data_IF_709767920725
#
_entry.id   IF_709767920725
#
_cell.length_a   1.000
_cell.length_b   1.000
_cell.length_c   1.000
_cell.angle_alpha   90.00
_cell.angle_beta   90.00
_cell.angle_gamma   90.00
#
_symmetry.space_group_name_H-M   'P 1'
#
loop_
_entity.id
_entity.type
_entity.pdbx_description
1 polymer ?
#
# COMPACT_ATOMS: atom_id res chain seq x y z
N UNK A 1 58.68 -34.56 -38.98
CA UNK A 1 57.47 -33.87 -38.94
C UNK A 1 57.65 -33.92 -37.87
N UNK A 2 57.97 -32.59 -36.92
CA UNK A 2 57.68 -32.58 -35.70
C UNK A 2 56.81 -31.17 -35.79
N UNK A 3 55.73 -31.08 -35.17
CA UNK A 3 54.63 -29.87 -35.03
C UNK A 3 54.63 -29.38 -33.56
N UNK A 4 55.59 -28.43 -33.57
CA UNK A 4 55.72 -27.80 -32.20
C UNK A 4 54.29 -26.79 -31.94
N UNK A 5 53.62 -27.64 -30.97
CA UNK A 5 52.58 -26.45 -30.93
C UNK A 5 52.88 -25.31 -30.36
N UNK A 6 52.73 -24.04 -30.50
CA UNK A 6 53.31 -23.14 -29.57
C UNK A 6 52.51 -22.34 -28.62
N UNK A 7 53.07 -22.33 -27.41
CA UNK A 7 52.74 -22.19 -25.99
C UNK A 7 51.55 -21.34 -26.18
N UNK A 8 51.88 -20.25 -26.58
CA UNK A 8 51.47 -18.47 -26.94
C UNK A 8 50.26 -18.94 -27.60
N UNK A 9 49.86 -19.89 -28.42
CA UNK A 9 48.26 -19.69 -28.95
C UNK A 9 47.31 -20.23 -28.01
N UNK A 10 47.65 -21.29 -27.12
CA UNK A 10 47.24 -22.22 -25.67
C UNK A 10 46.93 -20.74 -24.98
N UNK A 11 47.81 -20.05 -24.63
CA UNK A 11 47.56 -18.78 -23.69
C UNK A 11 46.15 -18.06 -23.97
N UNK A 12 46.57 -17.35 -25.96
CA UNK A 12 45.18 -16.24 -26.20
C UNK A 12 43.85 -17.48 -26.53
N UNK A 13 43.78 -18.51 -26.24
CA UNK A 13 42.25 -19.03 -25.87
C UNK A 13 41.82 -19.37 -25.18
N UNK A 14 42.99 -19.36 -23.86
CA UNK A 14 42.17 -19.07 -22.61
C UNK A 14 41.84 -18.06 -22.15
N UNK A 15 42.04 -16.71 -22.41
CA UNK A 15 42.02 -15.09 -21.97
C UNK A 15 40.69 -14.75 -23.22
N UNK A 16 40.43 -14.93 -23.76
CA UNK A 16 39.25 -14.80 -24.73
C UNK A 16 37.94 -14.94 -24.22
N UNK A 17 38.22 -16.79 -23.77
CA UNK A 17 36.54 -16.91 -23.18
C UNK A 17 36.09 -16.84 -22.28
N UNK A 18 36.79 -16.30 -21.16
CA UNK A 18 36.31 -15.85 -19.52
C UNK A 18 35.81 -14.28 -19.45
N UNK A 19 35.87 -13.46 -20.06
CA UNK A 19 35.49 -12.33 -20.69
C UNK A 19 33.80 -12.34 -21.10
N UNK A 20 33.42 -13.30 -22.07
CA UNK A 20 31.89 -13.62 -22.81
C UNK A 20 31.50 -13.72 -21.43
N UNK A 21 31.02 -14.95 -20.43
CA UNK A 21 31.20 -15.06 -19.23
C UNK A 21 30.40 -14.32 -18.91
N UNK A 22 31.74 -13.24 -18.36
CA UNK A 22 31.46 -12.35 -16.94
C UNK A 22 30.86 -11.13 -17.44
N UNK A 23 31.26 -10.70 -18.87
CA UNK A 23 29.70 -9.47 -19.36
C UNK A 23 28.89 -10.22 -19.63
N UNK A 24 28.34 -12.04 -19.57
CA UNK A 24 27.10 -12.13 -19.61
C UNK A 24 26.38 -11.91 -18.40
N UNK A 25 27.24 -12.37 -17.21
CA UNK A 25 26.65 -12.52 -16.13
C UNK A 25 26.23 -11.12 -15.54
N UNK A 26 27.06 -10.01 -16.09
CA UNK A 26 26.56 -8.80 -15.35
C UNK A 26 25.89 -8.36 -15.85
N UNK A 27 25.66 -8.24 -17.36
CA UNK A 27 24.19 -8.28 -18.27
C UNK A 27 22.99 -8.96 -17.56
N UNK A 28 23.13 -10.02 -16.91
CA UNK A 28 21.90 -10.57 -16.57
C UNK A 28 22.01 -10.23 -15.04
N UNK A 29 22.62 -9.80 -14.05
CA UNK A 29 22.94 -9.00 -12.66
C UNK A 29 21.96 -7.83 -13.18
N UNK A 30 22.32 -7.06 -14.14
CA UNK A 30 21.72 -6.13 -14.04
C UNK A 30 20.03 -5.68 -14.76
N UNK A 31 20.01 -7.22 -15.27
CA UNK A 31 18.53 -7.32 -16.37
C UNK A 31 17.60 -7.48 -14.48
N UNK A 32 18.34 -8.74 -13.75
CA UNK A 32 17.56 -8.73 -12.58
C UNK A 32 17.61 -7.77 -12.13
N UNK A 33 17.92 -6.86 -11.49
CA UNK A 33 18.22 -5.23 -10.64
C UNK A 33 17.65 -4.78 -10.94
N UNK A 34 17.32 -4.52 -12.61
CA UNK A 34 16.35 -3.61 -13.56
C UNK A 34 14.86 -4.18 -12.70
N UNK A 35 14.78 -5.17 -12.83
CA UNK A 35 12.81 -5.70 -13.23
C UNK A 35 12.71 -5.56 -11.71
N UNK A 36 13.53 -6.05 -10.58
CA UNK A 36 13.27 -6.10 -9.36
C UNK A 36 13.13 -4.55 -8.81
N UNK A 37 13.55 -3.28 -9.20
CA UNK A 37 13.16 -2.00 -9.47
C UNK A 37 11.73 -1.91 -9.64
N UNK A 38 11.68 -2.52 -10.71
CA UNK A 38 10.17 -2.58 -11.94
C UNK A 38 9.27 -2.54 -10.98
N UNK A 39 9.16 -3.83 -10.41
CA UNK A 39 8.53 -4.67 -9.30
C UNK A 39 8.22 -3.61 -8.32
N UNK A 40 9.38 -3.36 -8.03
CA UNK A 40 9.19 -2.23 -6.60
C UNK A 40 7.92 -1.18 -6.56
N UNK A 41 8.73 -0.72 -7.71
CA UNK A 41 7.49 0.75 -8.04
C UNK A 41 6.43 0.34 -8.57
N UNK A 42 6.01 -0.66 -9.51
CA UNK A 42 4.89 -0.63 -9.64
C UNK A 42 4.07 -1.30 -8.60
N UNK A 43 4.76 -2.07 -7.26
CA UNK A 43 4.15 -2.48 -6.39
C UNK A 43 3.45 -1.15 -5.51
N UNK A 44 4.63 -0.18 -5.20
CA UNK A 44 4.07 1.00 -4.26
C UNK A 44 3.15 1.87 -4.70
N UNK A 45 3.44 1.78 -6.39
CA UNK A 45 2.03 2.63 -7.09
C UNK A 45 0.49 2.04 -7.23
N UNK A 46 0.54 0.62 -7.33
CA UNK A 46 -0.69 0.21 -6.99
C UNK A 46 -1.42 -0.06 -5.53
N UNK A 47 -0.55 -0.30 -4.66
CA UNK A 47 -1.03 -0.03 -3.69
C UNK A 47 -1.65 1.57 -3.25
N UNK A 48 -0.57 2.35 -3.11
CA UNK A 48 -1.16 3.90 -3.87
C UNK A 48 -1.97 4.28 -4.13
N UNK A 49 -2.23 3.55 -5.31
CA UNK A 49 -3.97 3.90 -6.16
C UNK A 49 -4.93 2.80 -5.45
N UNK A 50 -4.69 2.08 -5.34
CA UNK A 50 -6.26 1.12 -5.32
C UNK A 50 -6.42 1.55 -3.35
N UNK A 51 -5.37 1.54 -2.61
CA UNK A 51 -5.57 1.65 -1.34
C UNK A 51 -4.75 2.77 -0.14
N UNK A 52 -5.65 4.20 -0.88
CA UNK A 52 -4.60 5.14 -0.78
C UNK A 52 -5.05 5.94 0.98
N UNK A 53 -5.77 5.20 1.60
CA UNK A 53 -6.52 5.10 2.94
C UNK A 53 -6.23 3.95 3.48
N UNK A 54 -6.80 3.98 4.95
CA UNK A 54 -7.10 2.90 5.79
C UNK A 54 -8.36 3.90 6.76
N UNK A 55 -9.53 3.08 6.75
CA UNK A 55 -10.45 3.64 8.22
C UNK A 55 -10.05 3.53 9.66
N UNK A 56 -9.25 2.11 9.78
CA UNK A 56 -8.88 1.74 10.87
C UNK A 56 -7.46 2.30 11.01
N UNK A 57 -6.79 2.00 12.22
CA UNK A 57 -5.21 2.56 12.89
C UNK A 57 -4.23 0.96 12.10
N UNK A 58 -3.63 1.19 11.22
CA UNK A 58 -3.22 -0.08 10.71
C UNK A 58 -1.10 0.35 10.34
N UNK A 59 -0.28 0.01 11.02
CA UNK A 59 1.07 0.77 10.82
C UNK A 59 1.54 0.94 9.34
N UNK A 60 1.20 0.68 8.09
CA UNK A 60 1.11 0.86 6.98
C UNK A 60 0.28 2.01 6.92
N UNK A 61 -0.20 2.71 7.78
CA UNK A 61 -1.16 4.05 7.35
C UNK A 61 -0.37 5.00 8.99
N UNK A 62 0.50 5.12 9.03
CA UNK A 62 1.10 6.26 10.34
C UNK A 62 0.29 6.96 9.95
N UNK A 63 -0.06 8.02 9.14
CA UNK A 63 -0.68 9.65 9.34
C UNK A 63 -2.17 9.56 9.39
N UNK A 64 -2.50 10.37 10.62
CA UNK A 64 -3.41 10.43 10.80
C UNK A 64 -4.43 12.17 9.51
N UNK A 65 -5.53 11.70 9.23
CA UNK A 65 -6.38 12.77 8.80
C UNK A 65 -7.73 13.17 8.90
N UNK A 66 -8.38 14.52 8.79
CA UNK A 66 -10.34 13.88 9.33
C UNK A 66 -10.47 14.82 8.18
N UNK A 67 -11.88 14.00 7.92
CA UNK A 67 -12.77 14.19 6.97
C UNK A 67 -13.51 15.61 7.29
N UNK A 68 -13.58 16.45 6.45
CA UNK A 68 -14.13 17.78 6.57
C UNK A 68 -15.55 18.06 6.89
N UNK A 69 -16.30 16.92 6.33
CA UNK A 69 -17.76 17.03 7.02
C UNK A 69 -18.19 16.20 8.30
N UNK A 70 -17.52 15.35 8.92
CA UNK A 70 -18.09 14.47 10.04
C UNK A 70 -16.69 14.33 10.67
N UNK A 71 -15.53 14.95 10.68
CA UNK A 71 -14.28 15.17 11.41
C UNK A 71 -13.73 13.28 11.42
N UNK A 72 -14.53 12.76 10.31
CA UNK A 72 -14.22 11.46 10.69
C UNK A 72 -12.35 10.84 10.27
N UNK A 73 -11.86 10.53 11.28
CA UNK A 73 -10.48 10.09 11.58
C UNK A 73 -10.23 8.67 10.58
N UNK A 74 -9.45 9.05 9.50
CA UNK A 74 -8.71 8.13 8.61
C UNK A 74 -7.43 8.43 8.51
N UNK A 75 -6.51 6.88 7.94
CA UNK A 75 -4.86 7.07 7.87
C UNK A 75 -4.21 6.96 6.37
N UNK A 76 -3.29 7.50 6.64
CA UNK A 76 -2.89 7.51 5.03
C UNK A 76 -0.91 6.98 4.79
N UNK A 77 -0.83 6.40 3.92
CA UNK A 77 0.52 6.22 4.01
C UNK A 77 1.71 7.22 3.87
N UNK A 78 1.47 8.39 3.24
CA UNK A 78 1.97 9.60 3.03
C UNK A 78 1.03 10.74 3.19
N UNK A 79 1.28 11.70 3.66
CA UNK A 79 0.37 13.23 3.55
C UNK A 79 0.34 13.67 2.34
N UNK A 80 2.04 14.09 2.26
CA UNK A 80 2.06 15.33 1.01
C UNK A 80 1.62 14.17 0.17
N UNK A 81 1.97 12.81 -0.15
CA UNK A 81 1.08 12.00 -1.77
C UNK A 81 -0.12 12.06 -1.50
N UNK A 82 -0.95 12.34 -0.47
CA UNK A 82 -2.40 12.04 -0.60
C UNK A 82 -2.30 13.39 -0.50
N UNK A 83 -2.35 14.51 -0.16
CA UNK A 83 -2.71 15.75 -0.72
C UNK A 83 -2.30 16.29 -1.78
N UNK A 84 -1.08 15.94 -2.35
CA UNK A 84 -0.57 16.23 -3.91
C UNK A 84 -1.51 15.79 -4.76
N UNK A 85 -2.25 14.38 -4.50
CA UNK A 85 -3.34 13.64 -5.12
C UNK A 85 -4.68 14.08 -5.21
N UNK A 86 -5.19 14.40 -3.66
CA UNK A 86 -6.11 15.00 -3.11
C UNK A 86 -6.20 16.10 -2.48
N UNK A 87 -5.69 17.14 -3.51
CA UNK A 87 -5.68 18.46 -2.61
C UNK A 87 -7.47 19.01 -2.01
N UNK A 88 -6.93 19.66 -0.88
CA UNK A 88 -7.90 20.56 0.10
C UNK A 88 -8.75 21.17 -1.19
N UNK A 89 -10.34 21.42 -1.05
CA UNK A 89 -11.16 22.24 -1.14
C UNK A 89 -11.20 21.47 -3.19
N UNK A 90 -10.92 20.36 -3.85
CA UNK A 90 -10.98 19.68 -4.75
C UNK A 90 -11.97 19.03 -4.73
N UNK A 91 -12.69 18.93 -6.00
CA UNK A 91 -13.54 17.95 -6.32
C UNK A 91 -13.49 16.67 -6.04
N UNK A 92 -11.79 16.14 -6.34
CA UNK A 92 -11.50 14.92 -6.05
C UNK A 92 -11.45 14.13 -4.91
N UNK A 93 -11.15 15.33 -3.57
CA UNK A 93 -11.16 15.63 -2.21
C UNK A 93 -12.36 15.18 -1.96
N UNK A 94 -13.36 15.73 -2.04
CA UNK A 94 -14.73 15.64 -1.68
C UNK A 94 -15.25 14.47 -1.73
N UNK A 95 -14.72 13.47 -3.20
CA UNK A 95 -15.08 12.51 -3.57
C UNK A 95 -14.68 10.84 -2.86
N UNK A 96 -13.48 11.07 -2.71
CA UNK A 96 -12.29 10.51 -2.19
C UNK A 96 -13.45 10.46 -0.29
N UNK A 97 -13.30 11.86 0.42
CA UNK A 97 -13.59 12.11 1.49
C UNK A 97 -15.26 11.59 1.48
N UNK A 98 -15.97 11.51 0.93
CA UNK A 98 -17.06 11.07 0.87
C UNK A 98 -17.02 9.40 0.49
N UNK A 99 -16.62 8.96 -0.16
CA UNK A 99 -16.01 7.23 -0.06
C UNK A 99 -15.15 6.99 1.22
N UNK A 100 -14.61 7.46 1.79
CA UNK A 100 -13.57 7.20 3.12
C UNK A 100 -14.96 7.63 4.22
N UNK A 101 -15.94 8.10 4.27
CA UNK A 101 -17.01 8.43 4.84
C UNK A 101 -17.81 7.09 4.91
N UNK A 102 -18.02 6.57 3.63
CA UNK A 102 -18.87 5.31 3.29
C UNK A 102 -18.45 4.22 3.93
N UNK A 103 -17.01 4.27 3.99
CA UNK A 103 -16.01 2.89 3.89
C UNK A 103 -16.15 2.75 5.69
N UNK A 104 -16.42 4.19 6.35
CA UNK A 104 -16.45 3.92 7.79
C UNK A 104 -17.39 3.66 8.29
N UNK A 105 -18.50 4.13 8.03
CA UNK A 105 -19.87 3.65 8.37
C UNK A 105 -20.28 2.22 8.19
N UNK A 106 -19.82 1.27 6.99
CA UNK A 106 -19.33 0.27 6.76
C UNK A 106 -19.08 -0.57 7.98
N UNK A 107 -17.29 0.00 8.37
CA UNK A 107 -16.93 -0.92 9.40
C UNK A 107 -17.41 -0.70 10.67
N UNK A 108 -18.01 0.41 10.91
CA UNK A 108 -18.67 1.22 11.91
C UNK A 108 -19.98 0.09 12.72
N UNK A 109 -20.41 0.04 11.63
CA UNK A 109 -22.16 -0.53 11.86
C UNK A 109 -21.61 -2.05 11.93
N UNK A 110 -21.49 -2.51 11.20
CA UNK A 110 -20.80 -3.65 11.87
C UNK A 110 -20.16 -4.52 13.48
N UNK A 111 -18.82 -3.03 13.75
CA UNK A 111 -18.53 -3.26 15.12
C UNK A 111 -19.95 -2.80 16.30
N UNK A 112 -20.67 -2.20 15.33
CA UNK A 112 -21.88 -1.40 16.62
C UNK A 112 -22.75 -2.74 16.31
N UNK A 113 -23.34 -3.89 15.63
CA UNK A 113 -24.16 -4.70 15.59
C UNK A 113 -23.45 -6.00 16.81
N UNK A 114 -21.77 -6.14 16.94
CA UNK A 114 -21.00 -6.75 17.53
C UNK A 114 -21.12 -6.79 18.54
N UNK A 115 -21.04 -5.31 18.69
CA UNK A 115 -20.93 -4.56 20.30
C UNK A 115 -22.50 -4.97 20.89
N UNK A 116 -23.31 -4.64 20.14
CA UNK A 116 -25.22 -4.96 20.70
C UNK A 116 -25.32 -6.30 20.76
N UNK A 117 -24.28 -7.52 19.95
CA UNK A 117 -25.00 -8.40 20.69
C UNK A 117 -24.23 -9.26 21.59
N UNK A 118 -23.02 -8.64 21.94
CA UNK A 118 -21.61 -9.11 23.26
C UNK A 118 -22.54 -8.35 24.31
N UNK A 119 -23.92 -6.89 24.51
CA UNK A 119 -24.57 -5.90 25.10
C UNK A 119 -25.69 -6.91 25.71
N UNK A 120 -26.38 -7.81 24.84
CA UNK A 120 -27.46 -8.26 24.79
C UNK A 120 -27.24 -9.59 25.81
N UNK A 121 -25.82 -10.43 25.81
CA UNK A 121 -25.70 -11.12 26.79
C UNK A 121 -25.30 -10.26 27.79
N UNK A 122 -24.75 -9.22 27.93
CA UNK A 122 -23.81 -9.03 28.78
C UNK A 122 -23.97 -7.30 29.39
N UNK A 123 -25.31 -6.60 29.90
CA UNK A 123 -25.81 -5.43 29.90
C UNK A 123 -24.61 -4.27 30.18
N UNK A 124 -23.67 -4.50 30.90
CA UNK A 124 -22.18 -4.01 31.64
C UNK A 124 -21.47 -3.91 30.34
N UNK A 125 -21.57 -4.77 29.14
CA UNK A 125 -20.61 -4.65 27.86
C UNK A 125 -21.06 -2.86 26.90
N UNK A 126 -19.38 -2.18 27.21
CA UNK A 126 -19.49 -1.03 26.44
C UNK A 126 -19.79 -1.04 25.19
N UNK A 127 -20.73 -0.13 24.69
CA UNK A 127 -20.86 -0.19 23.25
C UNK A 127 -20.70 1.34 22.16
N UNK A 128 -19.60 1.44 22.35
CA UNK A 128 -18.45 2.75 22.53
C UNK A 128 -18.24 2.99 20.35
N UNK A 129 -18.55 2.26 19.52
CA UNK A 129 -18.55 2.40 18.57
C UNK A 129 -20.08 2.83 18.62
N UNK A 130 -20.80 2.18 18.79
CA UNK A 130 -22.39 2.31 18.33
C UNK A 130 -22.73 4.28 18.99
N UNK A 131 -22.42 4.57 19.93
CA UNK A 131 -22.08 5.50 20.86
C UNK A 131 -21.63 6.56 19.73
N UNK A 132 -20.63 6.19 18.90
CA UNK A 132 -19.82 7.34 18.35
C UNK A 132 -21.15 7.51 17.02
N UNK A 133 -21.49 6.76 16.37
CA UNK A 133 -21.96 6.40 15.36
C UNK A 133 -23.19 7.22 15.45
N UNK A 134 -24.31 7.19 16.73
CA UNK A 134 -25.20 7.82 17.00
C UNK A 134 -24.87 9.69 17.32
N UNK A 135 -23.63 9.68 17.71
CA UNK A 135 -23.04 11.31 18.06
C UNK A 135 -23.27 12.10 16.52
N UNK A 136 -22.73 11.09 15.47
CA UNK A 136 -22.45 11.57 13.98
C UNK A 136 -23.93 11.70 13.52
N UNK A 137 -25.08 11.21 13.98
CA UNK A 137 -26.52 11.72 13.65
C UNK A 137 -26.57 10.67 12.50
N UNK A 138 -25.65 10.06 12.20
CA UNK A 138 -26.22 9.02 11.05
C UNK A 138 -26.82 7.48 11.85
N UNK A 139 -28.43 8.06 11.94
CA UNK A 139 -29.00 6.83 12.69
C UNK A 139 -28.94 5.93 11.65
N UNK A 140 -28.40 4.55 11.56
CA UNK A 140 -28.42 3.69 10.67
C UNK A 140 -29.35 2.95 10.08
N UNK A 141 -30.58 3.67 10.01
CA UNK A 141 -31.51 3.03 9.32
C UNK A 141 -31.79 2.67 7.55
N UNK A 142 -30.60 3.34 7.24
CA UNK A 142 -30.41 3.55 5.47
C UNK A 142 -29.37 3.55 4.82
N UNK A 143 -28.25 2.33 4.62
CA UNK A 143 -27.82 2.31 4.06
C UNK A 143 -28.29 0.78 3.56
#
# INVERSE_FOLDING_TARGET
MDGTIDVNDVAKSTKTSDRGGRLCFICCCFVLFCSSIILLVGYDYYTNTHYPYSVVVDDSYPFPLTTKKFGIEFYVKSRDKFDRKYAVGTSKRSKIEDKIIEDYLYYANNCCQDEQEWHQVRPDFPTPTCDKLQSLGINGSRL
#
